data_IF_110433191620
#
_entry.id   IF_110433191620
#
_cell.length_a   1.000
_cell.length_b   1.000
_cell.length_c   1.000
_cell.angle_alpha   90.00
_cell.angle_beta   90.00
_cell.angle_gamma   90.00
#
_symmetry.space_group_name_H-M   'P 1'
#
loop_
_entity.id
_entity.type
_entity.pdbx_description
1 polymer ?
#
# COMPACT_ATOMS: atom_id res chain seq x y z
N UNK A 1 68.15 0.90 -22.04
CA UNK A 1 67.73 0.00 -21.01
C UNK A 1 66.99 0.73 -19.93
N UNK A 2 65.12 0.54 -20.18
CA UNK A 2 64.22 0.54 -19.71
C UNK A 2 63.96 -0.53 -18.89
N UNK A 3 63.76 -0.27 -17.52
CA UNK A 3 63.43 -1.23 -16.45
C UNK A 3 61.62 -1.18 -16.57
N UNK A 4 60.90 -2.75 -17.21
CA UNK A 4 59.60 -2.02 -16.52
C UNK A 4 58.84 -2.16 -15.79
N UNK A 5 57.86 -1.05 -15.40
CA UNK A 5 57.49 -0.84 -14.45
C UNK A 5 55.88 -1.37 -14.30
N UNK A 6 55.88 -2.61 -13.10
CA UNK A 6 54.61 -3.29 -13.18
C UNK A 6 53.68 -2.67 -12.26
N UNK A 7 52.56 -2.92 -13.12
CA UNK A 7 51.11 -2.93 -12.68
C UNK A 7 50.30 -4.37 -12.29
N UNK A 8 49.56 -4.53 -11.81
CA UNK A 8 48.49 -3.58 -10.69
C UNK A 8 47.87 -3.90 -9.35
N UNK A 9 47.72 -2.96 -8.64
CA UNK A 9 47.23 -3.15 -7.97
C UNK A 9 44.92 -3.54 -7.81
N UNK A 10 45.30 -4.86 -8.34
CA UNK A 10 43.97 -5.73 -8.77
C UNK A 10 43.42 -6.83 -7.72
N UNK A 11 44.01 -6.66 -6.57
CA UNK A 11 43.58 -7.38 -5.58
C UNK A 11 42.34 -6.98 -3.73
N UNK A 12 42.33 -5.65 -3.81
CA UNK A 12 41.41 -5.38 -2.84
C UNK A 12 40.12 -4.49 -3.23
N UNK A 13 39.00 -4.55 -3.10
CA UNK A 13 38.08 -5.28 -2.16
C UNK A 13 37.33 -5.92 -3.35
N UNK A 14 37.25 -7.15 -2.90
CA UNK A 14 35.95 -7.91 -2.93
C UNK A 14 35.32 -8.20 -1.70
N UNK A 15 34.63 -7.22 -1.30
CA UNK A 15 33.47 -7.59 -0.26
C UNK A 15 31.76 -7.03 -1.31
N UNK A 16 30.73 -7.07 -0.62
CA UNK A 16 29.55 -7.51 -0.15
C UNK A 16 29.12 -6.78 -1.69
N UNK A 17 28.17 -8.09 -1.75
CA UNK A 17 27.02 -7.78 -2.84
C UNK A 17 26.00 -6.49 -2.59
N UNK A 18 25.95 -5.80 -3.78
CA UNK A 18 24.32 -5.25 -4.62
C UNK A 18 23.09 -5.41 -3.24
N UNK A 19 22.81 -4.09 -2.91
CA UNK A 19 21.73 -3.50 -3.52
C UNK A 19 21.38 -2.07 -3.83
N UNK A 20 21.36 -2.42 -5.06
CA UNK A 20 20.87 -0.86 -5.94
C UNK A 20 20.00 0.13 -4.84
N UNK A 21 20.93 0.92 -4.54
CA UNK A 21 20.49 2.67 -4.19
C UNK A 21 19.91 3.58 -5.79
N UNK A 22 18.41 2.93 -5.69
CA UNK A 22 17.75 3.46 -6.97
C UNK A 22 16.17 2.95 -7.10
N UNK A 23 15.55 2.48 -6.11
CA UNK A 23 14.31 2.34 -5.96
C UNK A 23 13.53 2.98 -4.66
N UNK A 24 13.94 4.24 -4.04
CA UNK A 24 13.27 4.67 -3.00
C UNK A 24 11.58 4.93 -3.32
N UNK A 25 11.65 6.17 -4.06
CA UNK A 25 9.83 6.00 -4.50
C UNK A 25 9.22 4.91 -5.27
N UNK A 26 10.09 4.71 -6.48
CA UNK A 26 9.77 3.34 -7.12
C UNK A 26 9.58 2.55 -6.67
N UNK A 27 10.55 1.82 -5.48
CA UNK A 27 10.03 0.36 -4.84
C UNK A 27 9.11 0.59 -3.56
N UNK A 28 9.10 1.94 -2.89
CA UNK A 28 7.91 1.66 -2.27
C UNK A 28 6.30 2.08 -2.86
N UNK A 29 6.36 2.89 -4.16
CA UNK A 29 5.66 2.36 -4.87
C UNK A 29 4.74 0.84 -5.29
N UNK A 30 6.00 -0.02 -5.71
CA UNK A 30 5.73 -1.01 -6.10
C UNK A 30 5.23 -2.12 -4.72
N UNK A 31 5.94 -1.65 -4.32
CA UNK A 31 5.56 -1.99 -2.70
C UNK A 31 3.97 -2.28 -1.85
N UNK A 32 3.52 -0.66 -1.89
CA UNK A 32 2.05 -0.10 -1.73
C UNK A 32 1.22 -1.02 -2.86
N UNK A 33 1.41 -1.14 -4.14
CA UNK A 33 0.67 -1.41 -5.02
C UNK A 33 -0.09 -3.01 -4.83
N UNK A 34 0.80 -3.71 -4.06
CA UNK A 34 0.44 -5.32 -4.25
C UNK A 34 0.24 -5.36 -2.79
N UNK A 35 -0.22 -4.39 -1.62
CA UNK A 35 -0.26 -4.66 -0.50
C UNK A 35 -1.77 -4.26 0.24
N UNK A 36 -2.32 -5.20 0.73
CA UNK A 36 -3.51 -4.89 1.83
C UNK A 36 -3.34 -3.83 2.49
N UNK A 37 -4.64 -2.88 2.62
CA UNK A 37 -4.65 -1.66 3.60
C UNK A 37 -3.82 -1.59 4.98
N UNK A 38 -3.51 -2.81 5.76
CA UNK A 38 -2.96 -2.90 7.07
C UNK A 38 -1.08 -3.11 7.00
N UNK A 39 -0.91 -3.64 5.81
CA UNK A 39 0.19 -4.13 5.33
C UNK A 39 1.12 -2.41 4.70
N UNK A 40 0.25 -1.55 3.82
CA UNK A 40 0.47 -0.67 3.28
C UNK A 40 0.45 0.84 4.46
N UNK A 41 -0.28 0.69 5.85
CA UNK A 41 0.14 1.59 7.04
C UNK A 41 1.09 1.10 7.85
N UNK A 42 1.44 -0.17 7.74
CA UNK A 42 2.48 -0.91 8.84
C UNK A 42 3.87 -0.05 8.14
N UNK A 43 4.08 -0.44 6.59
CA UNK A 43 5.18 0.11 5.80
C UNK A 43 5.56 1.48 5.67
N UNK A 44 4.33 2.56 6.07
CA UNK A 44 4.53 4.10 5.83
C UNK A 44 4.92 4.59 7.45
N UNK A 45 4.37 3.36 8.54
CA UNK A 45 4.74 4.05 9.67
C UNK A 45 6.07 3.50 10.06
N UNK A 46 6.40 2.49 8.91
CA UNK A 46 8.02 2.08 9.07
C UNK A 46 8.82 2.99 8.57
N UNK A 47 8.51 3.92 7.61
CA UNK A 47 9.12 4.53 6.98
C UNK A 47 9.57 5.62 7.52
N UNK A 48 8.21 6.36 8.33
CA UNK A 48 8.34 7.64 8.77
C UNK A 48 9.25 7.44 10.24
N UNK A 49 9.08 6.09 10.62
CA UNK A 49 10.01 6.08 11.64
C UNK A 49 11.58 5.45 11.64
N UNK A 50 12.05 5.46 10.43
CA UNK A 50 13.21 5.11 10.11
C UNK A 50 14.05 6.93 10.21
N UNK A 51 12.92 7.31 8.67
CA UNK A 51 13.47 8.79 8.96
C UNK A 51 13.64 9.16 9.97
N UNK A 52 12.58 9.53 10.68
CA UNK A 52 12.58 10.04 12.42
C UNK A 52 13.78 9.90 12.98
N UNK A 53 13.86 8.51 12.90
CA UNK A 53 15.29 8.00 14.06
C UNK A 53 16.41 7.97 13.04
N UNK A 54 16.83 8.35 12.09
CA UNK A 54 17.63 8.93 11.29
C UNK A 54 17.59 10.56 11.60
N UNK A 55 17.25 11.30 11.87
CA UNK A 55 17.32 12.66 11.63
C UNK A 55 17.53 12.78 13.50
N UNK A 56 16.99 12.04 14.06
CA UNK A 56 17.64 12.11 15.85
C UNK A 56 18.87 11.20 16.25
N UNK A 57 19.16 10.66 14.98
CA UNK A 57 20.06 10.07 15.52
C UNK A 57 20.59 9.00 16.26
N UNK A 58 19.24 8.06 16.28
CA UNK A 58 19.01 7.16 17.10
C UNK A 58 19.20 5.81 16.36
N UNK A 59 19.73 4.89 17.12
CA UNK A 59 20.40 3.89 15.90
C UNK A 59 19.04 2.53 15.81
N UNK A 60 17.65 3.26 15.94
CA UNK A 60 17.05 2.34 15.67
C UNK A 60 15.75 3.07 15.63
N UNK A 61 14.86 2.57 14.43
CA UNK A 61 13.40 3.14 14.52
C UNK A 61 12.80 2.84 15.55
N UNK A 62 12.88 1.86 16.12
CA UNK A 62 12.03 1.04 17.69
C UNK A 62 11.56 1.92 18.54
N UNK A 63 12.88 3.09 18.89
CA UNK A 63 13.28 4.46 19.60
C UNK A 63 12.53 5.92 19.73
N UNK A 64 11.99 5.81 18.67
CA UNK A 64 10.74 6.69 17.94
C UNK A 64 9.14 5.98 18.41
N UNK A 65 9.04 6.50 19.21
CA UNK A 65 7.51 6.43 19.95
C UNK A 65 6.38 7.18 19.19
N UNK A 66 5.33 6.06 17.98
CA UNK A 66 4.62 6.74 17.10
C UNK A 66 3.09 7.52 17.17
N UNK A 67 3.05 7.66 18.96
CA UNK A 67 1.84 8.57 19.26
C UNK A 67 2.53 10.16 19.69
N UNK A 68 3.79 10.06 20.46
CA UNK A 68 4.42 11.11 21.00
C UNK A 68 4.48 12.03 19.70
N UNK A 69 4.43 13.34 20.27
CA UNK A 69 4.53 15.04 19.34
C UNK A 69 6.20 14.99 18.71
N UNK A 70 6.29 14.59 17.45
CA UNK A 70 7.47 14.70 17.09
C UNK A 70 8.25 15.77 17.53
N UNK A 71 7.88 17.39 18.21
CA UNK A 71 8.38 18.30 18.40
C UNK A 71 8.54 17.77 20.25
N UNK A 72 7.95 17.14 20.54
CA UNK A 72 8.55 16.12 21.83
C UNK A 72 9.45 15.42 22.07
N UNK A 73 9.48 14.69 20.82
CA UNK A 73 10.86 13.67 20.52
C UNK A 73 12.35 14.56 20.40
N UNK A 74 11.94 15.75 20.23
CA UNK A 74 13.43 17.14 19.96
C UNK A 74 13.38 17.28 18.64
N UNK A 75 12.17 17.15 17.92
CA UNK A 75 11.84 17.47 16.33
C UNK A 75 12.17 19.24 16.70
N UNK A 76 13.01 20.00 15.69
CA UNK A 76 12.82 21.03 15.73
C UNK A 76 12.62 22.18 14.34
N UNK A 77 12.85 23.05 14.22
CA UNK A 77 12.66 23.92 12.85
C UNK A 77 13.50 23.45 11.90
N UNK A 78 14.67 23.20 12.55
CA UNK A 78 16.00 22.68 11.33
C UNK A 78 15.41 21.10 10.96
N UNK A 79 15.35 20.39 11.89
CA UNK A 79 15.50 18.97 11.82
C UNK A 79 14.16 18.27 11.36
N UNK A 80 12.81 19.39 11.39
CA UNK A 80 11.88 18.58 10.84
C UNK A 80 11.79 18.99 9.33
N UNK A 81 12.58 20.22 9.08
CA UNK A 81 12.78 20.50 7.22
C UNK A 81 13.68 19.39 6.88
N UNK A 82 14.85 18.87 7.55
CA UNK A 82 15.26 17.33 7.08
C UNK A 82 14.36 16.50 7.09
N UNK A 83 13.86 16.17 7.78
CA UNK A 83 12.64 14.71 7.83
C UNK A 83 11.75 15.36 6.62
N UNK A 84 11.27 16.10 6.39
CA UNK A 84 10.48 16.50 5.63
C UNK A 84 11.10 16.30 4.21
N UNK A 85 12.57 16.78 3.66
CA UNK A 85 13.59 16.57 2.92
C UNK A 85 13.35 15.09 2.48
N UNK A 86 13.55 14.13 3.72
CA UNK A 86 13.76 12.89 3.48
C UNK A 86 12.53 12.09 2.87
N UNK A 87 11.08 12.18 3.66
CA UNK A 87 10.27 11.77 3.58
C UNK A 87 9.87 12.25 1.76
N UNK A 88 10.26 13.28 1.38
CA UNK A 88 9.63 13.84 -0.09
C UNK A 88 10.99 13.30 -0.31
N UNK A 89 11.89 12.86 -0.27
CA UNK A 89 13.13 11.66 -1.27
C UNK A 89 12.33 10.44 -1.60
N UNK A 90 12.27 9.60 -0.20
CA UNK A 90 11.59 8.71 -0.11
C UNK A 90 10.14 8.43 -0.90
N UNK A 91 9.43 9.48 -1.03
CA UNK A 91 8.02 8.81 -1.57
C UNK A 91 7.87 9.54 -2.95
N UNK A 92 9.03 10.34 -3.29
CA UNK A 92 8.70 11.69 -4.40
C UNK A 92 7.20 12.16 -4.32
N UNK A 93 6.78 12.05 -3.39
CA UNK A 93 6.09 13.79 -2.90
C UNK A 93 6.67 14.94 -2.91
N UNK A 94 5.47 16.10 -3.13
CA UNK A 94 6.45 17.30 -2.72
C UNK A 94 5.79 18.15 -1.52
N UNK A 95 6.42 17.76 -0.33
CA UNK A 95 5.54 17.97 1.02
C UNK A 95 5.78 19.32 1.52
N UNK A 96 4.50 20.30 1.50
CA UNK A 96 4.79 21.61 2.29
C UNK A 96 5.90 21.67 3.63
N UNK A 97 6.27 22.60 3.70
CA UNK A 97 7.28 23.18 4.79
C UNK A 97 6.60 23.55 6.07
N UNK A 98 5.32 23.05 6.17
CA UNK A 98 4.56 22.88 7.49
C UNK A 98 4.23 21.76 7.65
N UNK A 99 4.03 20.74 6.69
CA UNK A 99 3.90 19.30 7.02
C UNK A 99 3.59 18.34 8.94
N UNK A 100 4.66 18.50 8.96
CA UNK A 100 5.40 18.67 10.52
C UNK A 100 4.55 18.75 12.08
N UNK A 101 4.03 20.35 11.26
CA UNK A 101 3.31 20.71 12.17
C UNK A 101 1.86 20.23 12.50
N UNK A 102 1.73 19.89 10.87
CA UNK A 102 -0.14 19.81 10.52
C UNK A 102 -0.37 17.95 10.39
N UNK A 103 0.86 17.97 10.51
CA UNK A 103 0.88 16.10 11.12
C UNK A 103 1.96 16.09 12.21
N UNK A 104 1.87 16.22 13.73
CA UNK A 104 2.82 16.38 14.60
C UNK A 104 3.56 15.12 15.36
N UNK A 105 2.87 13.89 14.59
CA UNK A 105 3.05 12.51 15.12
C UNK A 105 3.49 11.53 13.93
N UNK A 106 4.12 10.58 14.49
CA UNK A 106 4.48 9.76 12.87
C UNK A 106 3.06 9.09 12.15
N UNK A 107 2.37 8.58 13.46
CA UNK A 107 0.86 7.95 13.01
C UNK A 107 0.07 8.92 12.50
N UNK A 108 -0.37 10.27 12.51
CA UNK A 108 -0.40 11.59 11.96
C UNK A 108 0.01 11.54 10.31
N UNK A 109 1.34 11.91 10.41
CA UNK A 109 2.49 11.79 8.87
C UNK A 109 2.07 10.46 7.78
N UNK A 110 1.88 9.39 8.41
CA UNK A 110 1.80 8.47 7.74
C UNK A 110 0.51 8.11 6.90
N UNK A 111 -0.30 8.36 7.92
CA UNK A 111 -2.02 8.75 7.28
C UNK A 111 -1.73 9.93 6.23
N UNK A 112 -1.36 10.77 6.42
CA UNK A 112 -1.18 11.41 5.58
C UNK A 112 -0.50 11.10 4.16
N UNK A 113 0.88 10.72 4.24
CA UNK A 113 1.45 10.03 2.87
C UNK A 113 0.50 8.84 2.35
N UNK A 114 -0.48 8.34 3.53
CA UNK A 114 -1.15 7.07 2.45
C UNK A 114 -2.24 7.64 1.68
N UNK A 115 -3.03 9.04 2.03
CA UNK A 115 -3.71 9.80 1.33
C UNK A 115 -3.45 10.39 0.40
N UNK A 116 -1.94 10.76 0.10
CA UNK A 116 -1.10 11.19 -0.90
C UNK A 116 -0.64 10.23 -1.69
N UNK A 117 -0.45 8.80 -1.63
CA UNK A 117 0.29 8.09 -2.67
C UNK A 117 -0.56 6.91 -3.30
N UNK A 118 -2.27 6.53 -1.72
CA UNK A 118 -3.11 5.75 -2.44
C UNK A 118 -4.56 7.08 -2.26
N UNK A 119 -4.79 7.90 -2.88
CA UNK A 119 -5.72 8.68 -2.85
C UNK A 119 -7.02 7.24 -3.09
N UNK A 120 -8.08 7.33 -1.97
CA UNK A 120 -8.65 6.92 -1.41
C UNK A 120 -8.81 5.81 -2.77
N UNK A 121 -8.85 4.18 -2.45
CA UNK A 121 -9.61 3.58 -3.90
C UNK A 121 -11.04 3.45 -3.75
N UNK A 122 -11.60 4.23 -2.94
CA UNK A 122 -13.48 4.89 -3.01
C UNK A 122 -12.71 5.90 -4.25
N UNK A 123 -12.46 6.39 -4.50
CA UNK A 123 -12.31 7.06 -5.92
C UNK A 123 -12.76 6.24 -7.19
N UNK A 124 -11.34 5.39 -6.54
CA UNK A 124 -10.92 4.56 -8.06
C UNK A 124 -11.87 3.47 -8.31
N UNK A 125 -12.82 3.12 -7.10
CA UNK A 125 -14.01 2.18 -7.23
C UNK A 125 -15.14 2.69 -7.64
N UNK A 126 -15.39 3.79 -7.47
CA UNK A 126 -16.06 4.63 -8.01
C UNK A 126 -16.66 4.81 -9.73
N UNK A 127 -15.09 5.41 -9.81
CA UNK A 127 -14.70 5.62 -11.26
C UNK A 127 -14.75 4.19 -11.85
N UNK A 128 -14.66 2.88 -11.62
CA UNK A 128 -14.64 1.46 -12.20
C UNK A 128 -16.04 0.95 -12.18
N UNK A 129 -16.69 1.08 -11.30
CA UNK A 129 -18.15 1.14 -11.30
C UNK A 129 -19.29 1.75 -12.05
N UNK A 130 -18.57 3.09 -12.96
CA UNK A 130 -19.25 3.69 -13.63
C UNK A 130 -18.68 3.11 -15.24
N UNK A 131 -17.03 3.33 -15.13
CA UNK A 131 -16.39 2.33 -16.35
C UNK A 131 -17.35 1.01 -16.13
N UNK A 132 -17.86 0.28 -15.43
CA UNK A 132 -18.60 -0.83 -15.69
C UNK A 132 -20.00 -0.64 -16.15
N UNK A 133 -20.53 -0.12 -15.78
CA UNK A 133 -21.97 0.45 -16.06
C UNK A 133 -21.59 1.40 -17.27
N UNK A 134 -20.78 1.18 -18.13
CA UNK A 134 -20.99 2.18 -19.28
C UNK A 134 -20.19 1.05 -20.47
N UNK A 135 -19.74 0.01 -20.04
CA UNK A 135 -19.38 -1.40 -20.43
C UNK A 135 -20.63 -2.26 -20.66
N UNK A 136 -21.41 -1.99 -19.83
CA UNK A 136 -22.63 -2.83 -19.66
C UNK A 136 -23.65 -2.49 -20.96
N UNK A 137 -23.86 -1.11 -20.49
CA UNK A 137 -24.72 0.02 -21.67
C UNK A 137 -24.02 -0.21 -22.91
N UNK A 138 -22.74 -0.70 -23.13
CA UNK A 138 -22.21 -0.83 -24.45
C UNK A 138 -22.59 -2.44 -24.87
N UNK A 139 -22.33 -3.30 -24.18
CA UNK A 139 -22.59 -4.68 -24.49
C UNK A 139 -24.27 -4.69 -24.61
N UNK A 140 -25.26 -4.08 -24.10
CA UNK A 140 -26.75 -4.01 -24.87
C UNK A 140 -27.01 -4.29 -25.86
N UNK A 141 -25.94 -2.89 -26.95
CA UNK A 141 -26.28 -2.43 -27.83
C UNK A 141 -25.16 -3.51 -29.10
N UNK A 142 -24.57 -4.00 -28.70
CA UNK A 142 -23.62 -5.44 -29.36
C UNK A 142 -24.29 -6.55 -29.74
N UNK A 143 -24.65 -6.87 -30.55
CA UNK A 143 -25.11 -8.48 -31.02
C UNK A 143 -24.39 -9.80 -30.82
N UNK A 144 -24.39 -10.07 -29.66
CA UNK A 144 -23.14 -11.23 -29.29
C UNK A 144 -23.73 -12.18 -29.87
N UNK A 145 -23.21 -13.10 -30.73
CA UNK A 145 -23.33 -14.54 -30.91
C UNK A 145 -23.27 -15.47 -29.53
N UNK A 146 -23.44 -16.86 -30.01
CA UNK A 146 -23.46 -18.02 -29.02
C UNK A 146 -21.83 -18.38 -28.40
N UNK A 147 -21.10 -17.77 -29.23
CA UNK A 147 -19.58 -18.31 -28.80
C UNK A 147 -19.11 -16.67 -27.56
N UNK A 148 -19.06 -15.57 -28.79
CA UNK A 148 -18.82 -14.91 -27.69
C UNK A 148 -19.70 -14.57 -26.60
N UNK A 149 -20.83 -15.01 -26.50
CA UNK A 149 -21.20 -14.66 -24.99
C UNK A 149 -20.69 -16.05 -24.09
N UNK A 150 -19.83 -16.97 -24.44
CA UNK A 150 -20.12 -18.44 -23.95
C UNK A 150 -18.38 -17.79 -22.99
N UNK A 151 -17.78 -17.20 -24.27
CA UNK A 151 -16.28 -16.79 -23.56
C UNK A 151 -16.13 -15.22 -22.60
N UNK A 152 -17.56 -14.66 -22.77
CA UNK A 152 -17.73 -12.99 -22.04
C UNK A 152 -17.80 -14.08 -20.42
N UNK A 153 -18.96 -14.80 -20.52
CA UNK A 153 -19.11 -15.45 -19.41
C UNK A 153 -18.07 -15.84 -18.33
N UNK A 154 -17.43 -16.95 -19.44
CA UNK A 154 -16.38 -17.46 -18.76
C UNK A 154 -15.05 -16.41 -18.31
N UNK A 155 -15.42 -15.47 -18.48
CA UNK A 155 -14.25 -14.21 -18.58
C UNK A 155 -14.50 -13.37 -17.53
N UNK A 156 -16.04 -13.18 -17.47
CA UNK A 156 -16.61 -13.05 -15.78
C UNK A 156 -16.54 -13.83 -14.31
N UNK A 157 -16.46 -15.17 -15.02
CA UNK A 157 -16.45 -15.85 -13.85
C UNK A 157 -15.18 -16.25 -13.18
N UNK A 158 -13.79 -15.65 -13.90
CA UNK A 158 -12.65 -15.73 -13.25
C UNK A 158 -12.18 -14.47 -12.54
N UNK A 159 -13.18 -13.16 -12.99
CA UNK A 159 -12.96 -12.29 -12.78
C UNK A 159 -13.28 -12.07 -11.25
N UNK A 160 -14.62 -12.41 -10.89
CA UNK A 160 -15.46 -12.57 -9.70
C UNK A 160 -14.30 -13.58 -9.01
N UNK A 161 -14.23 -14.86 -9.09
CA UNK A 161 -12.97 -15.79 -8.38
C UNK A 161 -11.73 -14.83 -7.86
N UNK A 162 -11.15 -13.87 -9.04
CA UNK A 162 -9.93 -12.87 -8.43
C UNK A 162 -10.68 -11.94 -7.51
N UNK A 163 -11.96 -11.62 -7.40
CA UNK A 163 -12.17 -10.71 -6.34
C UNK A 163 -12.18 -10.75 -5.52
N UNK A 164 -13.34 -12.28 -4.90
CA UNK A 164 -13.45 -12.70 -4.12
C UNK A 164 -12.22 -13.41 -3.28
N UNK A 165 -11.10 -14.18 -3.91
CA UNK A 165 -9.74 -14.24 -3.29
C UNK A 165 -9.11 -12.72 -2.51
N UNK A 166 -9.70 -11.91 -2.90
CA UNK A 166 -9.05 -10.57 -2.43
C UNK A 166 -9.92 -9.64 -1.47
N UNK A 167 -10.94 -10.18 -1.11
CA UNK A 167 -11.97 -9.82 0.21
C UNK A 167 -12.20 -10.19 1.38
N UNK A 168 -11.60 -9.86 2.46
CA UNK A 168 -11.67 -10.29 3.34
C UNK A 168 -13.14 -11.08 3.68
N UNK A 169 -12.87 -12.11 4.50
CA UNK A 169 -14.37 -13.22 5.03
C UNK A 169 -15.43 -12.34 5.36
N UNK A 170 -16.33 -12.27 4.02
CA UNK A 170 -17.47 -11.80 4.69
C UNK A 170 -18.66 -12.32 5.54
N UNK A 171 -19.43 -11.61 6.38
CA UNK A 171 -19.90 -12.05 7.60
C UNK A 171 -21.08 -12.55 7.34
N UNK A 172 -21.47 -13.42 6.08
CA UNK A 172 -22.34 -14.31 5.61
C UNK A 172 -22.03 -16.19 6.20
N UNK A 173 -20.60 -15.68 7.07
CA UNK A 173 -20.51 -17.25 7.76
C UNK A 173 -20.46 -17.63 8.89
N UNK A 174 -21.07 -16.30 9.48
CA UNK A 174 -21.38 -16.51 10.89
C UNK A 174 -23.36 -16.60 11.10
N UNK A 175 -24.02 -16.71 9.93
CA UNK A 175 -25.37 -16.40 9.46
C UNK A 175 -26.04 -17.39 9.43
N UNK A 176 -24.80 -18.77 9.20
CA UNK A 176 -25.50 -20.59 8.17
C UNK A 176 -25.42 -21.15 9.83
N UNK A 177 -26.25 -21.38 10.36
CA UNK A 177 -26.45 -22.45 11.75
C UNK A 177 -28.29 -22.29 12.25
N UNK A 178 -28.76 -21.13 11.42
CA UNK A 178 -30.20 -21.37 12.53
C UNK A 178 -31.82 -21.32 11.24
N UNK A 179 -31.71 -22.20 10.20
CA UNK A 179 -32.80 -22.86 9.06
C UNK A 179 -33.44 -23.98 9.08
N UNK A 180 -33.34 -25.12 10.58
CA UNK A 180 -33.81 -26.20 10.12
C UNK A 180 -34.30 -26.13 11.87
N UNK A 181 -35.90 -25.68 11.49
CA UNK A 181 -36.64 -27.00 12.21
C UNK A 181 -37.94 -25.89 12.47
N UNK A 182 -39.28 -25.14 12.05
CA UNK A 182 -40.49 -24.61 11.98
C UNK A 182 -41.01 -25.54 11.03
N UNK A 183 -40.91 -26.27 10.36
CA UNK A 183 -41.78 -26.74 9.37
C UNK A 183 -42.42 -27.89 9.93
N UNK A 184 -42.65 -28.20 11.29
CA UNK A 184 -43.24 -29.58 11.76
C UNK A 184 -44.28 -29.08 12.88
N UNK A 185 -45.21 -27.62 12.85
CA UNK A 185 -46.14 -27.93 13.76
C UNK A 185 -47.23 -27.55 13.11
N UNK A 186 -47.97 -27.62 11.81
CA UNK A 186 -49.35 -27.92 11.21
C UNK A 186 -49.83 -28.69 11.12
N UNK A 187 -49.65 -30.07 11.50
CA UNK A 187 -51.36 -31.05 10.97
C UNK A 187 -51.44 -31.53 12.38
N UNK A 188 -51.86 -31.02 13.10
CA UNK A 188 -52.85 -32.04 14.11
C UNK A 188 -53.51 -31.06 15.10
N UNK A 189 -54.86 -31.02 14.94
CA UNK A 189 -55.80 -31.01 15.84
C UNK A 189 -56.88 -30.71 15.18
N UNK A 190 -58.03 -31.85 15.15
CA UNK A 190 -59.37 -31.90 14.99
C UNK A 190 -60.08 -31.78 15.85
#
# INVERSE_FOLDING_TARGET
AEGPVPAPLRGLLRGGGRRTAGGGAAGLLDAISGADPEEVERLLLDLVRTEAATVLGHASAAAVDVHKSLLDLGFDSLTSVELRNRLSVATGLRLPATVVFDYPTVTTMAGHLRAELAPDGAATAVGMLEELGRLETGLDRLSLDGVSRARLTAGLERLQAKLAETAPPTLDKIAGTADDGLADLLVGAG
#
